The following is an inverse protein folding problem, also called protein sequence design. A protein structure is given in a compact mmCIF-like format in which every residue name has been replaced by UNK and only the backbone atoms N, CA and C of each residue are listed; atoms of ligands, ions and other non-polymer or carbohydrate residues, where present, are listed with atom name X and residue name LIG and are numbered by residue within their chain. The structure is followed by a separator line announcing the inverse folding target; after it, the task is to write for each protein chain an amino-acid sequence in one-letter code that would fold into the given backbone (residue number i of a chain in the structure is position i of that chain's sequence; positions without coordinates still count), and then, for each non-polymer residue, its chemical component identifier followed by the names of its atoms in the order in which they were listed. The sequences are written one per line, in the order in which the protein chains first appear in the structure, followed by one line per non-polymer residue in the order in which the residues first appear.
data_IF_798112283942
#
_entry.id   IF_798112283942
#
_cell.length_a   1.000
_cell.length_b   1.000
_cell.length_c   1.000
_cell.angle_alpha   90.00
_cell.angle_beta   90.00
_cell.angle_gamma   90.00
#
_symmetry.space_group_name_H-M   'P 1'
#
loop_
_entity.id
_entity.type
_entity.pdbx_description
1 polymer ?
#
# COMPACT_ATOMS: atom_id res chain seq x y z
N UNK A 1 33.55 70.67 -40.34
CA UNK A 1 34.14 69.90 -39.34
C UNK A 1 32.74 69.44 -39.00
N UNK A 2 32.17 68.50 -39.47
CA UNK A 2 32.61 66.97 -38.47
C UNK A 2 31.32 67.00 -37.47
N UNK A 3 30.28 65.71 -37.53
CA UNK A 3 30.36 64.39 -38.18
C UNK A 3 29.27 64.35 -38.08
N UNK A 4 28.37 63.04 -38.69
CA UNK A 4 27.53 62.27 -39.42
C UNK A 4 27.52 61.31 -37.56
N UNK A 5 26.39 61.07 -36.74
CA UNK A 5 26.42 59.66 -35.94
C UNK A 5 25.25 59.10 -36.11
N UNK A 6 25.74 57.69 -37.20
CA UNK A 6 25.08 56.65 -37.72
C UNK A 6 25.12 55.90 -36.03
N UNK A 7 23.55 55.14 -35.87
CA UNK A 7 23.86 54.61 -34.57
C UNK A 7 23.57 53.04 -35.24
N UNK A 8 24.96 52.37 -34.80
CA UNK A 8 24.82 50.72 -35.19
C UNK A 8 24.42 49.80 -34.34
N UNK A 9 22.96 49.51 -34.43
CA UNK A 9 22.29 48.39 -33.73
C UNK A 9 23.72 46.90 -33.59
N UNK A 10 24.34 46.82 -32.39
CA UNK A 10 24.61 45.41 -32.54
C UNK A 10 23.63 44.49 -31.94
N UNK A 11 23.28 43.78 -32.73
CA UNK A 11 22.48 42.85 -32.38
C UNK A 11 23.31 41.64 -31.45
N UNK A 12 23.19 41.24 -30.42
CA UNK A 12 24.09 39.98 -29.72
C UNK A 12 22.70 39.25 -29.65
N UNK A 13 23.27 38.27 -30.25
CA UNK A 13 22.28 37.06 -30.40
C UNK A 13 22.74 36.09 -29.15
N UNK A 14 21.65 36.45 -27.88
CA UNK A 14 21.81 35.67 -26.94
C UNK A 14 21.46 34.67 -27.33
N UNK A 15 22.05 33.42 -27.37
CA UNK A 15 21.42 31.99 -27.82
C UNK A 15 21.36 31.86 -25.85
N UNK A 16 20.02 31.82 -25.43
CA UNK A 16 20.10 30.87 -24.62
C UNK A 16 19.80 29.50 -24.35
N UNK A 17 21.02 28.83 -24.27
CA UNK A 17 21.34 27.19 -24.39
C UNK A 17 20.36 27.06 -23.06
N UNK A 18 19.21 26.62 -23.29
CA UNK A 18 18.06 25.70 -22.92
C UNK A 18 18.91 24.83 -22.36
N UNK A 19 19.23 24.67 -21.18
CA UNK A 19 19.96 23.78 -20.19
C UNK A 19 18.49 22.78 -20.46
N UNK A 20 18.41 21.43 -20.99
CA UNK A 20 17.81 20.31 -20.28
C UNK A 20 17.19 20.09 -18.85
N UNK A 21 16.06 20.80 -18.37
CA UNK A 21 16.04 20.56 -16.97
C UNK A 21 16.33 19.70 -16.14
N UNK A 22 17.02 19.55 -15.23
CA UNK A 22 17.12 19.15 -14.14
C UNK A 22 16.05 17.89 -13.52
N UNK A 23 15.18 17.79 -14.18
CA UNK A 23 14.31 16.55 -14.59
C UNK A 23 14.51 15.04 -14.63
N UNK A 24 15.16 14.74 -13.65
CA UNK A 24 14.50 13.50 -13.60
C UNK A 24 15.83 12.51 -12.85
N UNK A 25 15.79 13.04 -11.28
CA UNK A 25 16.32 12.11 -10.56
C UNK A 25 15.55 11.24 -10.17
N UNK A 26 14.46 10.33 -10.35
CA UNK A 26 13.83 9.16 -10.24
C UNK A 26 14.40 8.80 -11.33
N UNK A 27 14.99 9.06 -12.91
CA UNK A 27 15.29 7.52 -13.41
C UNK A 27 16.37 6.81 -13.28
N UNK A 28 17.14 7.37 -11.66
CA UNK A 28 18.17 6.48 -11.20
C UNK A 28 17.95 5.44 -11.03
N UNK A 29 16.54 5.10 -11.08
CA UNK A 29 16.16 3.86 -10.54
C UNK A 29 15.56 3.14 -11.65
N UNK A 30 15.34 3.80 -12.86
CA UNK A 30 14.53 3.18 -13.98
C UNK A 30 15.65 1.89 -14.37
N UNK A 31 14.63 0.85 -14.68
CA UNK A 31 15.54 -0.43 -15.51
C UNK A 31 16.25 0.01 -16.91
N UNK A 32 17.38 -0.48 -17.28
CA UNK A 32 17.91 0.02 -18.16
C UNK A 32 17.93 -0.42 -19.75
N UNK A 33 16.73 -1.76 -19.34
CA UNK A 33 16.45 -2.58 -20.87
C UNK A 33 14.81 -2.69 -20.72
N UNK A 34 14.50 -2.62 -22.02
CA UNK A 34 13.05 -2.35 -22.04
C UNK A 34 11.92 -4.06 -21.26
N UNK A 35 10.96 -4.33 -20.85
CA UNK A 35 10.39 -5.13 -20.21
C UNK A 35 10.54 -6.27 -21.43
N UNK A 36 10.14 -6.41 -22.29
CA UNK A 36 10.47 -6.85 -23.64
C UNK A 36 11.38 -8.07 -23.86
N UNK A 37 12.51 -7.00 -23.66
CA UNK A 37 13.91 -7.58 -23.76
C UNK A 37 14.67 -8.20 -22.78
N UNK A 38 13.82 -8.62 -21.31
CA UNK A 38 14.32 -9.29 -20.00
C UNK A 38 13.58 -10.52 -20.16
N UNK A 39 14.41 -11.30 -19.74
CA UNK A 39 13.36 -12.64 -18.96
C UNK A 39 13.18 -12.60 -17.81
N UNK A 40 12.30 -12.56 -17.43
CA UNK A 40 11.49 -12.50 -16.07
C UNK A 40 12.16 -13.72 -15.06
N UNK A 41 12.33 -13.62 -13.79
CA UNK A 41 12.85 -14.50 -13.23
C UNK A 41 11.79 -16.06 -13.49
N UNK A 42 12.31 -16.78 -12.91
CA UNK A 42 11.08 -18.19 -12.71
C UNK A 42 9.67 -18.20 -12.02
N UNK A 43 8.73 -18.15 -12.27
CA UNK A 43 7.35 -18.46 -12.18
C UNK A 43 7.95 -19.20 -10.67
N UNK A 44 6.75 -18.87 -9.48
CA UNK A 44 6.43 -18.89 -8.28
C UNK A 44 5.80 -19.99 -8.15
N UNK A 45 5.71 -21.05 -7.45
CA UNK A 45 5.36 -22.00 -7.56
C UNK A 45 4.59 -22.07 -5.98
N UNK A 46 3.03 -22.19 -5.50
CA UNK A 46 2.71 -21.24 -4.46
C UNK A 46 2.26 -22.70 -3.48
N UNK A 47 2.88 -23.82 -4.06
CA UNK A 47 3.02 -25.06 -3.00
C UNK A 47 4.12 -25.11 -2.63
N UNK A 48 5.15 -24.47 -2.55
CA UNK A 48 6.41 -24.49 -1.67
C UNK A 48 5.94 -23.50 -0.91
N UNK A 49 6.20 -23.95 0.31
CA UNK A 49 5.98 -22.95 1.65
C UNK A 49 6.93 -21.22 1.98
N UNK A 50 8.27 -21.50 0.78
CA UNK A 50 8.99 -20.24 0.77
C UNK A 50 8.78 -19.65 -0.51
N UNK A 51 7.43 -19.76 -1.19
CA UNK A 51 7.60 -18.56 -2.04
C UNK A 51 6.06 -17.60 -1.34
N UNK A 52 5.87 -17.95 -0.14
CA UNK A 52 5.14 -17.16 0.95
C UNK A 52 5.80 -16.35 1.90
N UNK A 53 6.12 -14.91 1.78
CA UNK A 53 6.58 -14.04 2.90
C UNK A 53 6.34 -14.27 4.34
N UNK A 54 4.47 -14.89 4.25
CA UNK A 54 3.81 -15.43 5.51
C UNK A 54 2.97 -16.51 5.65
N UNK A 55 2.94 -17.39 6.21
CA UNK A 55 2.18 -18.67 6.71
C UNK A 55 1.86 -18.40 8.00
N UNK A 56 0.76 -18.60 8.06
CA UNK A 56 0.13 -19.30 9.73
C UNK A 56 0.81 -20.61 10.43
N UNK A 57 1.77 -21.31 9.67
CA UNK A 57 1.88 -22.81 10.05
C UNK A 57 3.37 -22.79 10.31
N UNK A 58 3.95 -21.68 10.00
CA UNK A 58 5.19 -21.39 9.89
C UNK A 58 5.67 -19.58 10.93
N UNK A 59 7.18 -20.06 11.69
CA UNK A 59 7.80 -18.84 12.71
C UNK A 59 8.02 -17.70 11.62
N UNK A 60 7.13 -16.77 11.33
CA UNK A 60 7.96 -15.76 10.55
C UNK A 60 7.46 -14.12 11.21
N UNK A 61 7.98 -13.28 10.31
CA UNK A 61 7.81 -11.31 10.89
C UNK A 61 6.11 -11.33 10.60
N UNK A 62 5.38 -11.88 10.52
CA UNK A 62 3.61 -11.75 10.63
C UNK A 62 3.13 -12.00 11.92
N UNK A 63 4.17 -13.23 12.90
CA UNK A 63 3.83 -13.17 14.73
C UNK A 63 4.44 -12.27 15.06
N UNK A 64 5.36 -11.47 14.76
CA UNK A 64 6.03 -10.21 16.07
C UNK A 64 4.75 -9.55 16.12
N UNK A 65 4.99 -8.44 17.41
CA UNK A 65 4.31 -7.17 18.02
C UNK A 65 5.70 -6.83 18.05
N UNK A 66 5.15 -5.23 18.26
CA UNK A 66 5.89 -3.85 18.35
C UNK A 66 6.68 -4.20 19.90
N UNK A 67 7.95 -4.16 20.02
CA UNK A 67 8.82 -4.74 21.49
C UNK A 67 8.12 -3.77 22.48
N UNK A 68 7.63 -4.14 23.55
CA UNK A 68 7.10 -3.81 24.79
C UNK A 68 5.63 -3.50 24.82
N UNK A 69 5.00 -3.90 23.96
CA UNK A 69 3.37 -3.23 23.68
C UNK A 69 2.86 -4.02 24.36
N UNK A 70 2.79 -5.34 25.09
CA UNK A 70 2.02 -6.20 25.51
C UNK A 70 0.78 -7.00 24.85
N UNK A 71 1.04 -6.53 23.84
CA UNK A 71 0.36 -7.76 22.39
C UNK A 71 0.69 -8.94 22.44
N UNK A 72 0.13 -9.75 21.38
CA UNK A 72 -0.19 -11.18 21.29
C UNK A 72 -0.27 -11.25 19.85
N UNK A 73 0.53 -12.07 18.75
CA UNK A 73 -0.25 -12.83 18.04
C UNK A 73 -1.03 -13.80 18.55
N UNK A 74 -2.08 -13.63 17.88
CA UNK A 74 -3.79 -14.70 17.98
C UNK A 74 -3.72 -15.37 16.89
N UNK A 75 -3.08 -15.56 15.49
CA UNK A 75 -3.36 -16.13 14.39
C UNK A 75 -4.05 -18.22 14.69
N UNK A 76 -3.34 -18.30 15.82
CA UNK A 76 -3.87 -19.64 15.90
C UNK A 76 -5.21 -19.72 16.41
N UNK A 77 -5.82 -18.72 17.34
CA UNK A 77 -7.42 -18.52 17.42
C UNK A 77 -7.93 -17.77 16.47
N UNK A 78 -7.80 -17.26 15.29
CA UNK A 78 -8.22 -16.24 14.92
C UNK A 78 -9.40 -17.53 14.00
N UNK A 79 -10.51 -16.35 13.77
CA UNK A 79 -12.06 -17.46 13.07
C UNK A 79 -11.44 -16.53 11.39
N UNK A 80 -10.75 -15.58 11.15
CA UNK A 80 -10.70 -15.19 9.98
C UNK A 80 -9.26 -15.61 8.93
N UNK A 81 -9.21 -15.14 7.67
CA UNK A 81 -7.59 -15.60 7.25
C UNK A 81 -7.77 -13.79 6.69
N UNK A 82 -6.26 -13.44 6.12
CA UNK A 82 -6.03 -12.33 5.64
C UNK A 82 -5.18 -12.86 4.41
N UNK A 83 -5.60 -12.36 3.27
CA UNK A 83 -4.48 -12.64 2.33
C UNK A 83 -4.06 -10.92 2.03
N UNK A 84 -2.92 -10.89 2.46
CA UNK A 84 -1.98 -9.21 2.93
C UNK A 84 -0.99 -9.35 1.54
N UNK A 85 -1.26 -8.35 0.53
CA UNK A 85 -0.17 -8.41 -0.55
C UNK A 85 0.77 -7.21 -0.34
N UNK A 86 1.67 -7.71 0.17
CA UNK A 86 2.64 -6.05 0.25
C UNK A 86 2.80 -5.18 -0.60
N UNK A 87 3.45 -4.03 0.00
CA UNK A 87 3.46 -3.28 -1.11
C UNK A 87 5.51 -3.51 -1.66
N UNK A 88 5.85 -2.26 -2.66
CA UNK A 88 7.02 -2.88 -3.48
C UNK A 88 8.06 -2.40 -2.63
N UNK A 89 8.94 -3.89 -2.36
CA UNK A 89 10.28 -3.14 -1.49
C UNK A 89 11.52 -3.36 -2.54
N UNK A 90 10.75 -3.89 -4.23
CA UNK A 90 12.00 -3.02 -4.84
C UNK A 90 12.57 -2.04 -5.70
N UNK A 91 13.26 -1.80 -5.31
CA UNK A 91 13.92 -0.30 -5.99
C UNK A 91 15.16 0.01 -6.53
N UNK A 92 15.95 -1.01 -6.77
CA UNK A 92 16.62 -1.80 -7.52
C UNK A 92 16.23 -1.79 -9.57
N UNK A 93 17.57 -1.59 -10.32
CA UNK A 93 16.98 -0.76 -11.66
C UNK A 93 17.65 -2.08 -12.55
N UNK A 94 18.34 -3.08 -11.93
CA UNK A 94 18.81 -4.47 -12.86
C UNK A 94 17.52 -4.74 -13.53
N UNK A 95 16.41 -5.15 -13.39
CA UNK A 95 15.23 -5.43 -13.67
C UNK A 95 13.94 -4.63 -13.27
N UNK A 96 12.83 -5.04 -14.44
CA UNK A 96 12.06 -4.37 -14.14
C UNK A 96 10.89 -5.12 -12.87
N UNK A 97 11.38 -6.49 -12.81
CA UNK A 97 10.42 -7.19 -11.89
C UNK A 97 11.55 -7.81 -10.79
N UNK A 98 11.26 -8.01 -9.34
CA UNK A 98 12.41 -9.06 -8.64
C UNK A 98 12.13 -10.26 -8.80
N UNK A 99 13.63 -11.23 -8.46
CA UNK A 99 13.44 -12.21 -8.29
C UNK A 99 13.71 -12.33 -6.89
N UNK A 100 12.61 -13.86 -6.85
CA UNK A 100 12.43 -14.68 -5.85
C UNK A 100 13.41 -15.04 -5.25
N UNK A 101 14.59 -15.32 -5.84
CA UNK A 101 15.87 -16.12 -5.50
C UNK A 101 16.53 -15.01 -4.15
N UNK A 102 16.13 -13.73 -4.63
CA UNK A 102 16.71 -12.20 -3.94
C UNK A 102 17.13 -12.95 -2.01
N UNK A 103 17.61 -13.06 -1.88
CA UNK A 103 17.55 -13.34 -0.12
C UNK A 103 17.65 -11.97 0.57
N UNK A 104 18.47 -10.97 -0.17
CA UNK A 104 18.64 -9.78 0.65
C UNK A 104 17.36 -9.04 0.45
N UNK A 105 16.58 -8.98 -0.91
CA UNK A 105 15.63 -8.31 -1.38
C UNK A 105 14.69 -9.16 -0.28
N UNK A 106 14.24 -10.56 0.04
CA UNK A 106 13.12 -11.06 0.64
C UNK A 106 13.42 -10.73 2.04
N UNK A 107 14.56 -10.89 2.52
CA UNK A 107 14.81 -10.53 4.07
C UNK A 107 14.36 -8.91 4.59
N UNK A 108 14.39 -8.05 3.32
CA UNK A 108 14.14 -6.25 3.57
C UNK A 108 12.64 -6.63 3.71
N UNK A 109 11.61 -7.41 2.61
CA UNK A 109 10.77 -7.59 2.59
C UNK A 109 9.80 -8.02 4.22
N UNK A 110 10.45 -8.64 4.57
CA UNK A 110 9.70 -9.49 5.60
C UNK A 110 10.10 -8.84 7.01
N UNK A 111 11.36 -8.08 6.92
CA UNK A 111 11.88 -6.99 7.95
C UNK A 111 10.62 -6.08 8.16
N UNK A 112 10.66 -5.00 6.76
CA UNK A 112 10.01 -3.89 6.55
C UNK A 112 8.50 -4.27 6.70
N UNK A 113 8.34 -4.84 5.28
CA UNK A 113 6.86 -4.97 5.43
C UNK A 113 5.69 -5.68 5.71
N UNK A 114 6.29 -7.02 6.29
CA UNK A 114 5.30 -7.63 6.70
C UNK A 114 5.68 -7.87 8.25
N UNK A 115 6.79 -7.53 8.96
CA UNK A 115 6.55 -6.87 10.13
C UNK A 115 5.90 -6.26 10.56
N UNK A 116 5.73 -4.51 9.62
CA UNK A 116 5.08 -3.36 9.86
C UNK A 116 3.95 -3.17 9.96
N UNK A 117 3.38 -3.92 8.91
CA UNK A 117 2.53 -3.67 8.23
C UNK A 117 1.50 -4.84 8.44
N UNK A 118 1.66 -5.95 8.17
CA UNK A 118 0.77 -7.72 8.07
C UNK A 118 0.64 -7.99 9.38
N UNK A 119 1.31 -7.04 10.39
CA UNK A 119 1.02 -7.99 11.80
C UNK A 119 0.40 -6.96 12.40
N UNK A 120 -0.79 -6.11 11.77
CA UNK A 120 -1.77 -5.01 12.46
C UNK A 120 -3.33 -6.37 12.75
N UNK A 121 -2.87 -7.40 11.36
CA UNK A 121 -3.95 -8.19 11.38
C UNK A 121 -4.02 -9.78 12.31
N UNK A 122 -2.65 -9.52 13.10
CA UNK A 122 -2.41 -10.91 13.21
C UNK A 122 -3.04 -10.95 15.04
N UNK A 123 -3.65 -10.04 15.12
CA UNK A 123 -4.68 -10.03 16.16
C UNK A 123 -6.29 -11.00 15.68
N UNK A 124 -6.35 -10.77 14.58
CA UNK A 124 -7.97 -10.91 14.04
C UNK A 124 -8.23 -12.05 12.74
N UNK A 125 -6.83 -12.45 12.28
CA UNK A 125 -7.02 -13.31 11.41
C UNK A 125 -5.61 -13.75 11.13
N UNK A 126 -5.73 -15.30 10.47
CA UNK A 126 -4.26 -16.17 9.93
C UNK A 126 -3.96 -15.26 9.09
N UNK A 127 -2.09 -14.88 9.25
CA UNK A 127 -1.73 -14.36 8.03
C UNK A 127 -1.53 -14.83 6.54
N UNK A 128 -1.86 -14.59 5.42
CA UNK A 128 -1.10 -15.38 4.22
C UNK A 128 -0.66 -14.37 3.76
N UNK A 129 0.79 -14.42 3.53
CA UNK A 129 1.05 -13.19 2.23
C UNK A 129 2.46 -13.75 1.38
N UNK A 130 1.73 -13.63 0.20
CA UNK A 130 2.87 -14.41 -0.99
C UNK A 130 4.02 -13.55 -1.39
N UNK A 131 4.95 -14.29 -1.53
CA UNK A 131 5.98 -13.63 -2.70
C UNK A 131 5.63 -13.78 -3.88
N UNK A 132 5.81 -12.59 -4.38
CA UNK A 132 5.83 -12.43 -5.86
C UNK A 132 6.51 -11.40 -6.79
N UNK A 133 7.01 -11.46 -7.92
CA UNK A 133 8.29 -11.07 -8.66
C UNK A 133 7.03 -9.04 -8.94
N UNK A 134 7.42 -8.76 -7.72
CA UNK A 134 7.14 -7.23 -7.62
C UNK A 134 7.36 -6.49 -8.81
N UNK A 135 6.91 -5.39 -9.17
CA UNK A 135 7.15 -4.80 -9.97
C UNK A 135 8.24 -3.39 -9.38
N UNK A 136 9.57 -3.10 -10.03
CA UNK A 136 10.11 -1.99 -9.26
C UNK A 136 9.14 -0.77 -9.30
N UNK A 137 9.87 -0.28 -7.92
CA UNK A 137 9.25 1.42 -7.74
C UNK A 137 9.22 1.89 -9.02
N UNK A 138 9.75 2.48 -9.75
CA UNK A 138 9.75 3.03 -11.10
C UNK A 138 8.76 2.65 -12.00
N UNK A 139 8.73 1.69 -11.94
CA UNK A 139 7.06 0.77 -12.71
C UNK A 139 5.87 1.88 -13.04
N UNK A 140 5.76 2.87 -11.32
CA UNK A 140 4.66 3.78 -10.92
C UNK A 140 4.81 5.00 -11.75
N UNK A 141 6.23 5.44 -12.77
CA UNK A 141 6.75 6.51 -13.08
C UNK A 141 7.01 6.45 -13.95
N UNK A 142 6.88 5.24 -14.87
CA UNK A 142 7.06 5.04 -16.54
C UNK A 142 5.66 5.73 -16.90
N UNK A 143 5.93 6.75 -17.12
CA UNK A 143 4.49 7.62 -18.05
C UNK A 143 5.07 7.46 -19.94
N UNK A 144 5.90 7.16 -19.83
CA UNK A 144 6.15 7.22 -21.65
C UNK A 144 6.42 5.65 -22.37
N UNK A 145 6.22 4.69 -21.36
CA UNK A 145 6.34 3.53 -22.24
C UNK A 145 5.62 2.51 -21.65
N UNK A 146 5.51 1.17 -22.11
CA UNK A 146 4.68 0.21 -21.58
C UNK A 146 5.20 -0.50 -20.72
N UNK A 147 6.51 -0.43 -20.43
CA UNK A 147 7.07 -1.18 -19.54
C UNK A 147 6.60 -1.40 -18.26
N UNK A 148 6.10 -0.64 -17.07
CA UNK A 148 6.15 -0.20 -16.22
C UNK A 148 4.37 -1.30 -16.02
N UNK A 149 4.04 -1.41 -16.98
CA UNK A 149 2.43 -1.83 -16.92
C UNK A 149 2.58 -3.03 -17.12
N UNK A 150 3.62 -3.12 -18.38
CA UNK A 150 3.73 -4.86 -18.15
C UNK A 150 3.84 -5.77 -16.90
N UNK A 151 5.22 -4.90 -16.65
CA UNK A 151 5.72 -5.30 -15.19
C UNK A 151 4.88 -5.50 -14.07
N UNK A 152 3.62 -4.36 -13.75
CA UNK A 152 2.80 -4.56 -12.43
C UNK A 152 1.65 -5.79 -13.64
N UNK A 153 1.80 -5.82 -14.63
CA UNK A 153 1.11 -7.45 -14.90
C UNK A 153 1.30 -8.42 -14.54
N UNK A 154 2.71 -8.35 -14.94
CA UNK A 154 3.71 -9.45 -14.43
C UNK A 154 3.50 -9.92 -13.12
N UNK A 155 3.71 -9.26 -12.05
CA UNK A 155 3.88 -9.19 -10.87
C UNK A 155 2.15 -9.57 -9.94
N UNK A 156 1.22 -9.32 -11.12
CA UNK A 156 -0.42 -9.13 -10.09
C UNK A 156 -0.61 -10.70 -11.08
N UNK A 157 0.09 -11.25 -12.33
CA UNK A 157 -0.23 -12.59 -12.25
C UNK A 157 0.50 -13.80 -11.53
N UNK A 158 0.83 -13.42 -10.85
CA UNK A 158 1.66 -14.14 -9.59
C UNK A 158 0.94 -13.75 -8.51
N UNK A 159 0.71 -12.28 -7.69
CA UNK A 159 -0.46 -12.26 -6.74
C UNK A 159 -1.59 -12.89 -7.10
N UNK A 160 -2.68 -13.39 -8.51
CA UNK A 160 -3.47 -13.92 -9.02
C UNK A 160 -3.20 -15.38 -8.38
N UNK A 161 -2.68 -16.00 -9.15
CA UNK A 161 -1.88 -17.54 -8.52
C UNK A 161 -1.51 -18.08 -6.99
N UNK A 162 -0.99 -17.02 -6.52
CA UNK A 162 -1.01 -17.13 -5.03
C UNK A 162 -2.28 -17.09 -4.21
N UNK A 163 -3.38 -15.91 -4.79
CA UNK A 163 -4.77 -16.37 -4.26
C UNK A 163 -5.45 -17.39 -4.63
N UNK A 164 -5.18 -17.78 -6.09
CA UNK A 164 -6.01 -19.07 -6.45
C UNK A 164 -5.87 -20.31 -5.64
N UNK A 165 -4.28 -20.34 -5.37
CA UNK A 165 -3.81 -21.52 -4.43
C UNK A 165 -4.30 -21.39 -2.62
N UNK A 166 -3.98 -20.37 -2.46
CA UNK A 166 -4.65 -20.10 -1.09
C UNK A 166 -6.16 -19.82 -1.31
N UNK A 167 -7.23 -20.15 -1.63
CA UNK A 167 -8.42 -20.36 -2.16
C UNK A 167 -8.85 -21.53 -1.92
N UNK A 168 -7.89 -22.85 -2.55
CA UNK A 168 -7.91 -23.78 -3.05
C UNK A 168 -7.35 -24.84 -2.29
N UNK A 169 -6.43 -24.85 -1.16
CA UNK A 169 -5.39 -25.45 -0.01
C UNK A 169 -5.61 -25.16 1.11
N UNK A 170 -5.76 -23.86 1.38
CA UNK A 170 -5.55 -22.81 2.57
C UNK A 170 -6.80 -22.41 3.24
N UNK A 171 -7.36 -22.04 2.15
CA UNK A 171 -9.14 -21.16 3.09
C UNK A 171 -9.71 -21.93 3.92
N UNK A 172 -9.95 -22.57 3.04
CA UNK A 172 -11.04 -23.92 3.95
C UNK A 172 -12.84 -23.20 3.95
N UNK A 173 -12.68 -22.12 2.97
CA UNK A 173 -14.63 -21.62 3.47
C UNK A 173 -14.27 -20.53 4.37
N UNK A 174 -12.99 -20.20 4.78
CA UNK A 174 -13.18 -19.43 5.88
C UNK A 174 -13.24 -17.82 5.54
N UNK A 175 -13.51 -16.70 6.45
CA UNK A 175 -14.02 -15.52 6.25
C UNK A 175 -12.79 -14.99 5.75
N UNK A 176 -12.75 -13.99 4.84
CA UNK A 176 -11.45 -13.54 4.55
C UNK A 176 -11.21 -11.89 4.67
N UNK A 177 -9.99 -11.34 4.81
CA UNK A 177 -9.42 -9.97 4.86
C UNK A 177 -8.61 -9.98 3.47
N UNK A 178 -9.18 -8.89 2.72
CA UNK A 178 -8.25 -8.87 1.81
C UNK A 178 -7.66 -7.39 1.95
N UNK A 179 -6.17 -7.49 2.28
CA UNK A 179 -5.45 -5.71 2.68
C UNK A 179 -4.35 -6.29 1.59
N UNK A 180 -3.85 -4.83 1.43
CA UNK A 180 -2.76 -4.15 0.39
C UNK A 180 -2.26 -3.01 0.89
N UNK A 181 -0.65 -2.57 0.91
CA UNK A 181 -0.14 -1.67 0.30
C UNK A 181 0.52 -0.84 -0.64
N UNK A 182 0.29 0.17 -1.44
CA UNK A 182 1.00 0.64 -2.46
C UNK A 182 0.35 -0.35 -3.51
N UNK A 183 1.40 -0.96 -4.10
CA UNK A 183 1.41 -2.07 -5.09
C UNK A 183 0.33 -2.81 -4.71
N UNK A 184 0.83 -3.75 -3.78
CA UNK A 184 -0.65 -4.36 -3.11
C UNK A 184 -1.69 -3.95 -3.34
N UNK A 185 -1.93 -2.87 -3.08
CA UNK A 185 -3.30 -2.50 -2.93
C UNK A 185 -3.18 -2.11 -4.39
N UNK A 186 -2.94 -1.78 -5.44
CA UNK A 186 -2.91 -1.79 -6.86
C UNK A 186 -3.31 -3.16 -7.48
N UNK A 187 -2.63 -4.21 -6.51
CA UNK A 187 -2.93 -5.68 -6.93
C UNK A 187 -4.06 -6.18 -6.15
N UNK A 188 -4.34 -6.19 -5.51
CA UNK A 188 -5.67 -5.83 -4.30
C UNK A 188 -6.88 -5.47 -4.72
N UNK A 189 -7.28 -4.42 -5.66
CA UNK A 189 -7.80 -3.95 -6.10
C UNK A 189 -8.64 -4.57 -7.38
N UNK A 190 -7.60 -5.02 -8.19
CA UNK A 190 -7.75 -5.61 -9.34
C UNK A 190 -8.19 -7.00 -8.75
N UNK A 191 -8.06 -7.84 -7.60
CA UNK A 191 -8.18 -9.14 -6.94
C UNK A 191 -9.64 -8.88 -6.77
N UNK A 192 -10.31 -7.82 -6.06
CA UNK A 192 -11.55 -7.89 -5.25
C UNK A 192 -12.53 -7.63 -6.42
N UNK A 193 -11.99 -7.12 -8.10
CA UNK A 193 -12.87 -6.69 -9.25
C UNK A 193 -13.22 -8.54 -9.86
N UNK A 194 -11.82 -9.35 -9.85
CA UNK A 194 -11.98 -10.14 -10.38
C UNK A 194 -12.24 -11.98 -9.57
N UNK A 195 -12.58 -11.30 -8.51
CA UNK A 195 -13.05 -12.73 -7.56
C UNK A 195 -14.11 -12.45 -6.68
N UNK A 196 -14.09 -11.06 -6.18
CA UNK A 196 -15.42 -10.92 -5.21
C UNK A 196 -16.50 -9.95 -5.97
N UNK A 197 -16.44 -8.63 -6.94
CA UNK A 197 -17.53 -8.42 -6.98
C UNK A 197 -18.45 -9.41 -8.19
N UNK A 198 -17.95 -9.89 -8.62
CA UNK A 198 -18.58 -10.27 -10.06
C UNK A 198 -18.91 -12.36 -9.18
N UNK A 199 -18.71 -12.18 -8.16
CA UNK A 199 -18.86 -13.92 -7.05
C UNK A 199 -19.72 -13.54 -6.11
N UNK A 200 -20.99 -13.63 -6.07
CA UNK A 200 -21.88 -13.42 -4.98
C UNK A 200 -21.08 -14.52 -3.69
N UNK A 201 -21.11 -15.84 -4.00
CA UNK A 201 -20.35 -16.22 -3.29
C UNK A 201 -19.24 -16.70 -2.14
N UNK A 202 -18.10 -15.92 -3.09
CA UNK A 202 -17.12 -15.65 -2.45
C UNK A 202 -17.06 -13.67 -2.08
N UNK A 203 -17.81 -13.11 -2.40
CA UNK A 203 -17.97 -12.22 -1.51
C UNK A 203 -19.03 -12.39 -0.65
N UNK A 204 -19.79 -13.10 -0.09
CA UNK A 204 -20.04 -13.36 1.45
C UNK A 204 -19.13 -13.63 2.36
N UNK A 205 -17.90 -14.10 1.89
CA UNK A 205 -16.89 -14.38 2.97
C UNK A 205 -16.09 -13.60 2.63
N UNK A 206 -16.01 -12.21 2.34
CA UNK A 206 -15.27 -10.78 2.61
C UNK A 206 -15.78 -10.24 3.81
N UNK A 207 -14.66 -10.13 4.82
CA UNK A 207 -14.90 -9.38 6.20
C UNK A 207 -14.98 -8.17 5.65
N UNK A 208 -13.84 -7.58 5.35
CA UNK A 208 -13.59 -6.60 4.52
C UNK A 208 -12.08 -6.35 3.85
N UNK A 209 -12.41 -4.83 3.09
CA UNK A 209 -10.75 -5.00 2.22
C UNK A 209 -10.66 -3.66 2.53
N UNK A 210 -9.16 -3.67 3.01
CA UNK A 210 -7.76 -2.47 2.96
C UNK A 210 -7.27 -2.53 2.41
N UNK A 211 -7.31 -1.14 1.65
CA UNK A 211 -6.84 -0.97 0.12
C UNK A 211 -6.28 0.16 0.53
N UNK A 212 -5.13 0.17 1.14
CA UNK A 212 -4.27 1.17 2.12
C UNK A 212 -3.48 2.18 0.84
N UNK A 213 -2.64 3.08 0.48
CA UNK A 213 -1.77 3.62 0.15
C UNK A 213 -1.72 3.69 -1.97
N UNK A 214 -2.66 3.44 -1.84
CA UNK A 214 -3.17 3.52 -3.17
C UNK A 214 -4.72 4.73 -3.49
N UNK A 215 -5.12 5.06 -4.96
CA UNK A 215 -5.88 5.39 -5.36
C UNK A 215 -6.98 4.61 -5.63
N UNK A 216 -8.31 4.24 -4.85
CA UNK A 216 -9.23 3.59 -4.67
C UNK A 216 -10.80 4.04 -5.19
N UNK A 217 -11.47 4.42 -6.74
CA UNK A 217 -12.53 5.35 -6.75
C UNK A 217 -13.88 4.37 -5.48
N UNK A 218 -14.68 5.61 -5.34
CA UNK A 218 -15.62 5.43 -4.90
C UNK A 218 -16.96 4.02 -5.19
N UNK A 219 -16.99 4.64 -6.63
CA UNK A 219 -17.69 3.50 -7.55
C UNK A 219 -16.62 2.26 -8.34
N UNK A 220 -15.80 2.21 -7.50
CA UNK A 220 -14.59 1.17 -7.83
C UNK A 220 -14.96 -0.30 -8.43
N UNK A 221 -16.35 -0.52 -7.64
CA UNK A 221 -16.80 -1.62 -7.95
C UNK A 221 -18.45 -1.73 -8.15
N UNK A 222 -19.02 -2.82 -9.15
CA UNK A 222 -20.47 -2.80 -9.30
C UNK A 222 -21.30 -3.00 -7.72
N UNK A 223 -20.64 -4.08 -6.92
CA UNK A 223 -21.65 -4.61 -5.76
C UNK A 223 -21.27 -4.16 -4.58
N UNK A 224 -19.27 -3.96 -4.61
CA UNK A 224 -18.84 -3.63 -3.42
C UNK A 224 -19.13 -2.77 -2.81
N UNK A 225 -19.27 -1.79 -1.62
CA UNK A 225 -19.00 -0.57 -1.64
C UNK A 225 -18.19 -0.28 -0.30
N UNK A 226 -17.52 1.58 -0.20
CA UNK A 226 -16.89 1.87 0.69
C UNK A 226 -17.37 1.56 2.20
N UNK A 227 -16.44 1.08 3.26
CA UNK A 227 -17.73 0.94 4.20
C UNK A 227 -18.00 2.38 4.70
N UNK A 228 -18.87 2.57 5.64
CA UNK A 228 -19.97 3.62 6.28
C UNK A 228 -19.40 3.35 8.20
N UNK A 229 -19.07 2.30 8.10
CA UNK A 229 -18.71 2.87 10.06
C UNK A 229 -17.80 1.47 9.89
N UNK A 230 -17.08 1.54 11.06
CA UNK A 230 -15.75 0.48 11.91
C UNK A 230 -16.29 -0.88 11.98
N UNK A 231 -17.91 -1.25 11.92
CA UNK A 231 -18.40 -3.05 11.71
C UNK A 231 -18.82 -3.23 10.28
N UNK A 232 -19.38 -2.43 9.61
CA UNK A 232 -20.01 -3.09 8.47
C UNK A 232 -18.53 -3.98 7.45
N UNK A 233 -19.44 -5.29 7.22
CA UNK A 233 -18.55 -5.85 6.71
C UNK A 233 -18.82 -6.29 4.85
N UNK A 234 -18.26 -7.15 4.52
CA UNK A 234 -18.39 -6.75 3.24
C UNK A 234 -18.12 -5.72 2.02
N UNK A 235 -17.29 -4.69 2.40
CA UNK A 235 -16.99 -3.54 2.60
C UNK A 235 -15.79 -3.39 2.15
N UNK A 236 -15.19 -1.90 1.83
CA UNK A 236 -13.62 -1.43 1.29
C UNK A 236 -13.39 -0.28 2.48
N UNK A 237 -12.14 -0.09 2.66
CA UNK A 237 -11.76 1.29 3.00
C UNK A 237 -10.49 1.45 2.63
N UNK A 238 -9.94 3.05 2.97
CA UNK A 238 -8.42 3.25 1.98
C UNK A 238 -8.35 4.53 2.00
N UNK A 239 -7.38 4.82 2.02
CA UNK A 239 -6.45 6.39 2.33
C UNK A 239 -5.18 5.94 1.80
N UNK A 240 -4.48 8.02 1.79
CA UNK A 240 -2.66 7.81 1.83
C UNK A 240 -2.84 8.86 2.80
N UNK A 241 -1.86 8.87 3.76
CA UNK A 241 -1.59 10.13 4.48
C UNK A 241 -0.81 11.18 4.22
N UNK A 242 -1.06 12.45 4.26
CA UNK A 242 -0.19 13.72 4.04
C UNK A 242 -0.42 14.71 4.86
N UNK A 243 0.75 15.69 5.17
CA UNK A 243 0.34 16.72 6.09
C UNK A 243 -0.65 17.67 5.62
N UNK A 244 -1.42 17.84 6.63
CA UNK A 244 -2.42 18.89 6.57
C UNK A 244 -2.08 20.04 5.46
N UNK A 245 -3.02 20.49 4.61
CA UNK A 245 -2.82 21.51 3.83
C UNK A 245 -2.14 21.55 2.57
N UNK A 246 -1.88 19.73 2.22
CA UNK A 246 -1.05 19.77 0.93
C UNK A 246 -2.26 18.59 0.23
N UNK A 247 -2.34 18.89 -0.92
CA UNK A 247 -2.83 18.50 -1.90
C UNK A 247 -1.83 17.40 -3.09
N UNK A 248 -2.95 16.40 -3.36
CA UNK A 248 -1.98 15.50 -4.42
C UNK A 248 -3.16 15.05 -5.25
N UNK A 249 -2.89 15.68 -6.71
CA UNK A 249 -4.07 15.83 -7.78
C UNK A 249 -4.52 14.29 -7.97
N UNK A 250 -3.68 13.58 -8.19
CA UNK A 250 -3.80 12.22 -8.00
C UNK A 250 -4.89 11.22 -7.61
N UNK A 251 -5.03 11.52 -6.36
CA UNK A 251 -5.45 11.25 -5.46
C UNK A 251 -7.20 11.41 -5.31
N UNK A 252 -7.44 12.83 -6.53
CA UNK A 252 -8.80 13.49 -6.49
C UNK A 252 -10.15 12.43 -6.64
N UNK A 253 -11.21 12.60 -5.86
CA UNK A 253 -12.35 11.45 -6.51
C UNK A 253 -11.70 9.99 -5.48
N UNK A 254 -10.97 9.83 -4.99
CA UNK A 254 -10.46 8.35 -4.70
C UNK A 254 -11.40 8.48 -3.12
N UNK A 255 -11.38 7.02 -2.33
CA UNK A 255 -11.78 6.82 -1.25
C UNK A 255 -10.87 6.81 -0.24
N UNK A 256 -11.25 8.17 0.90
CA UNK A 256 -10.31 7.81 1.85
C UNK A 256 -11.29 7.81 3.70
N UNK A 257 -11.14 6.89 4.32
CA UNK A 257 -11.65 6.34 5.43
C UNK A 257 -10.64 7.04 6.26
N UNK A 258 -11.47 7.62 7.39
CA UNK A 258 -10.47 8.43 8.59
C UNK A 258 -10.31 7.04 9.57
N UNK A 259 -9.06 6.93 10.00
CA UNK A 259 -8.99 5.73 10.55
C UNK A 259 -9.11 5.65 12.35
N UNK A 260 -9.42 7.17 12.50
CA UNK A 260 -9.80 7.50 14.31
C UNK A 260 -11.01 7.33 14.61
N UNK A 261 -12.34 7.28 13.45
CA UNK A 261 -13.62 7.11 13.80
C UNK A 261 -14.05 6.02 12.72
N UNK A 262 -13.29 5.60 11.83
CA UNK A 262 -13.55 4.78 10.10
C UNK A 262 -15.23 5.28 9.85
N UNK A 263 -14.95 6.84 9.37
CA UNK A 263 -16.09 7.24 8.73
C UNK A 263 -15.41 7.98 7.10
N UNK A 264 -16.00 8.25 6.34
CA UNK A 264 -15.41 8.99 4.92
C UNK A 264 -16.13 10.49 5.29
N UNK A 265 -16.55 10.84 6.67
CA UNK A 265 -16.91 12.44 6.51
C UNK A 265 -15.98 13.32 6.48
N UNK A 266 -15.90 14.24 6.79
CA UNK A 266 -15.04 15.74 6.29
C UNK A 266 -14.68 16.00 7.68
N UNK A 267 -15.15 15.66 9.12
CA UNK A 267 -14.99 15.95 10.30
C UNK A 267 -13.14 16.13 10.40
N UNK A 268 -13.12 16.83 11.27
CA UNK A 268 -11.57 16.80 11.83
C UNK A 268 -11.54 15.77 12.95
N UNK A 269 -10.96 15.17 13.36
CA UNK A 269 -10.68 13.49 14.20
C UNK A 269 -9.27 14.40 15.20
N UNK A 270 -9.44 14.36 16.36
CA UNK A 270 -8.43 14.64 16.99
C UNK A 270 -7.21 13.66 17.06
N UNK A 271 -6.44 13.85 17.82
CA UNK A 271 -5.11 12.89 18.05
C UNK A 271 -5.40 11.83 18.97
N UNK A 272 -6.46 12.14 20.22
CA UNK A 272 -6.76 11.52 21.33
C UNK A 272 -7.09 10.38 21.04
N UNK A 273 -7.97 10.29 19.84
CA UNK A 273 -8.49 9.16 19.01
C UNK A 273 -7.67 8.12 18.27
N UNK A 274 -6.37 8.71 17.93
CA UNK A 274 -5.43 7.86 17.44
C UNK A 274 -4.59 6.65 18.76
N UNK A 275 -5.34 5.69 19.12
CA UNK A 275 -4.91 4.90 19.97
C UNK A 275 -3.29 4.42 19.84
N UNK A 276 -2.60 4.41 19.06
CA UNK A 276 -1.23 4.55 18.94
C UNK A 276 -0.74 3.90 17.78
N UNK A 277 0.25 4.65 17.68
CA UNK A 277 0.76 4.37 16.26
C UNK A 277 2.03 3.49 16.67
N UNK A 278 3.24 3.05 15.58
CA UNK A 278 4.36 2.11 15.73
C UNK A 278 4.97 2.79 14.65
N UNK A 279 6.16 3.69 15.41
CA UNK A 279 7.28 4.00 14.22
C UNK A 279 8.45 3.10 13.54
N UNK A 280 8.60 3.22 12.60
CA UNK A 280 9.83 2.37 11.51
C UNK A 280 10.35 1.37 12.86
N UNK A 281 11.29 1.75 14.00
CA UNK A 281 11.90 0.95 14.38
C UNK A 281 11.09 -0.07 15.16
N UNK A 282 9.77 0.01 15.04
CA UNK A 282 8.59 -1.39 15.59
C UNK A 282 9.29 -1.28 17.24
N UNK A 283 10.12 -0.38 17.91
CA UNK A 283 10.43 -0.87 19.36
C UNK A 283 9.30 -0.51 20.80
N UNK A 284 8.53 0.61 20.30
CA UNK A 284 7.20 1.07 20.76
C UNK A 284 5.61 1.59 20.12
N UNK A 285 4.77 2.02 21.48
CA UNK A 285 3.23 2.17 20.97
C UNK A 285 3.57 3.53 21.00
N UNK A 286 3.22 4.70 20.21
CA UNK A 286 3.47 6.30 20.47
C UNK A 286 1.60 6.17 20.54
N UNK A 287 0.84 7.07 21.91
CA UNK A 287 -0.54 7.17 21.74
C UNK A 287 -1.28 8.53 21.30
N UNK A 288 -1.51 8.79 20.46
CA UNK A 288 -1.99 10.27 20.17
C UNK A 288 -1.57 11.11 19.05
N UNK A 289 -0.65 10.45 18.59
CA UNK A 289 0.49 10.21 16.99
C UNK A 289 -0.17 12.13 16.58
N UNK A 290 -1.44 11.24 15.78
CA UNK A 290 -1.86 12.43 14.41
C UNK A 290 -3.44 12.81 15.04
N UNK A 291 -3.83 14.10 14.65
CA UNK A 291 -4.93 13.69 14.21
C UNK A 291 -5.60 13.61 12.78
N UNK A 292 -6.55 13.86 12.16
CA UNK A 292 -7.06 13.30 11.15
C UNK A 292 -8.73 13.67 10.69
N UNK A 293 -8.11 14.30 9.35
CA UNK A 293 -9.46 14.81 8.30
C UNK A 293 -9.36 13.86 7.25
N UNK A 294 -10.53 13.70 6.55
CA UNK A 294 -11.02 13.24 5.51
C UNK A 294 -10.32 14.62 4.21
N UNK A 295 -10.04 14.61 3.41
CA UNK A 295 -9.94 15.25 2.18
C UNK A 295 -9.43 14.92 0.79
N UNK A 296 -10.78 15.18 -0.33
CA UNK A 296 -10.59 14.76 -1.26
C UNK A 296 -9.35 13.98 -1.65
N UNK A 297 -10.27 12.60 -1.29
CA UNK A 297 -9.71 11.22 -1.34
C UNK A 297 -8.07 11.05 -0.73
N UNK A 298 -8.18 11.94 0.04
CA UNK A 298 -6.48 11.72 0.86
C UNK A 298 -6.86 11.69 2.32
N UNK A 299 -5.97 11.28 3.05
CA UNK A 299 -6.00 11.94 4.89
C UNK A 299 -5.07 12.75 4.95
N UNK A 300 -5.56 13.63 5.44
CA UNK A 300 -4.86 14.56 6.10
C UNK A 300 -4.33 14.17 7.66
N UNK A 301 -3.42 14.32 7.85
CA UNK A 301 -2.66 14.53 9.35
C UNK A 301 -1.93 15.52 9.62
N UNK A 302 -2.26 15.79 11.18
CA UNK A 302 -1.34 16.35 11.52
C UNK A 302 0.29 16.10 11.52
N UNK A 303 1.70 17.06 11.78
CA UNK A 303 2.96 16.00 11.71
C UNK A 303 3.10 15.59 12.84
N UNK A 304 3.13 13.93 13.03
CA UNK A 304 3.42 13.29 13.56
C UNK A 304 4.08 14.09 14.93
N UNK A 305 4.11 14.58 16.37
CA UNK A 305 4.52 14.63 17.32
C UNK A 305 5.84 13.68 17.54
N UNK A 306 5.72 12.66 17.72
CA UNK A 306 6.99 11.75 18.28
C UNK A 306 7.82 11.47 16.57
N UNK A 307 9.33 11.58 16.78
CA UNK A 307 9.86 10.78 15.85
C UNK A 307 9.57 9.36 15.10
N UNK A 308 9.96 9.27 14.06
CA UNK A 308 10.22 7.69 13.52
C UNK A 308 8.81 7.27 12.89
N UNK A 309 8.29 8.09 11.99
CA UNK A 309 7.31 8.44 11.50
C UNK A 309 7.45 8.91 9.70
N UNK A 310 8.23 8.84 9.31
CA UNK A 310 9.32 9.03 7.67
C UNK A 310 8.14 9.56 6.74
N UNK A 311 8.46 10.42 6.20
CA UNK A 311 7.78 11.34 5.16
C UNK A 311 8.43 10.15 4.27
N UNK A 312 7.37 10.15 2.81
CA UNK A 312 8.08 9.68 1.48
C UNK A 312 8.50 10.29 1.07
N UNK A 313 9.99 9.87 0.37
CA UNK A 313 10.94 11.32 -0.34
C UNK A 313 11.67 10.37 -1.71
N UNK A 314 10.83 10.96 -2.69
CA UNK A 314 11.44 10.42 -3.77
C UNK A 314 12.08 11.59 -4.62
N UNK A 315 13.84 11.09 -4.87
CA UNK A 315 13.92 11.95 -5.65
C UNK A 315 13.92 12.35 -7.04
N UNK A 316 13.36 13.62 -7.77
CA UNK A 316 12.29 14.08 -8.94
C UNK A 316 11.06 13.81 -9.09
N UNK A 317 10.82 13.84 -7.72
CA UNK A 317 8.72 14.07 -7.29
C UNK A 317 8.76 15.08 -5.71
N UNK A 318 9.00 16.16 -5.88
CA UNK A 318 9.18 16.79 -4.70
C UNK A 318 7.70 17.56 -4.56
N UNK A 319 6.42 16.81 -4.91
CA UNK A 319 5.44 17.18 -4.76
C UNK A 319 4.89 15.93 -2.87
N UNK A 320 5.81 14.82 -3.80
CA UNK A 320 5.54 13.74 -2.22
C UNK A 320 6.52 14.12 -1.47
N UNK A 321 7.09 14.75 -1.18
CA UNK A 321 7.86 15.23 0.23
C UNK A 321 6.93 15.64 1.45
N UNK A 322 5.77 16.28 1.49
CA UNK A 322 4.52 16.30 2.34
C UNK A 322 3.62 14.92 2.56
N UNK A 323 4.26 13.79 1.68
CA UNK A 323 3.31 12.63 2.07
C UNK A 323 3.97 11.59 3.14
N UNK A 324 2.90 10.74 4.11
CA UNK A 324 3.57 10.20 4.75
C UNK A 324 2.99 8.31 4.79
N UNK A 325 3.03 8.32 2.70
CA UNK A 325 2.65 7.33 2.33
C UNK A 325 3.27 5.54 3.37
N UNK A 326 4.53 5.72 3.61
CA UNK A 326 5.50 4.99 4.04
C UNK A 326 5.01 4.31 5.47
N UNK A 327 4.15 5.22 6.35
CA UNK A 327 4.10 5.17 7.02
C UNK A 327 2.46 5.38 7.70
N UNK A 328 1.45 4.89 6.65
CA UNK A 328 0.00 4.91 6.91
C UNK A 328 0.01 3.56 7.69
N UNK A 329 -0.07 2.53 7.79
CA UNK A 329 -0.02 1.21 8.62
C UNK A 329 0.62 1.62 9.86
N UNK A 330 1.77 2.52 10.15
CA UNK A 330 2.67 2.56 11.31
C UNK A 330 1.87 3.42 12.39
N UNK A 331 0.97 4.88 11.65
CA UNK A 331 0.51 5.25 12.01
C UNK A 331 -0.70 5.72 13.10
N UNK A 332 -1.43 4.45 12.32
CA UNK A 332 -2.76 4.12 12.68
C UNK A 332 -2.51 2.52 13.30
N UNK A 333 -1.52 2.00 14.02
CA UNK A 333 -1.34 0.31 14.11
C UNK A 333 -2.64 -0.19 14.80
N UNK A 334 -1.70 0.53 15.95
CA UNK A 334 -3.28 -0.36 16.90
C UNK A 334 -4.99 0.52 17.11
N UNK A 335 -5.31 1.31 15.71
CA UNK A 335 -6.62 1.82 15.52
C UNK A 335 -7.21 0.27 14.19
N UNK A 336 -6.15 0.19 13.49
CA UNK A 336 -6.35 -0.45 12.44
C UNK A 336 -6.49 -2.22 13.02
N UNK A 337 -5.74 -2.62 14.09
CA UNK A 337 -5.22 -3.75 15.14
C UNK A 337 -6.88 -3.99 15.27
N UNK A 338 -7.78 -2.93 15.71
CA UNK A 338 -8.34 -3.08 16.86
C UNK A 338 -9.72 -3.07 15.91
N UNK A 339 -9.63 -3.04 14.63
CA UNK A 339 -11.10 -2.45 13.86
C UNK A 339 -10.92 -4.10 12.98
N UNK A 340 -9.71 -4.46 12.75
CA UNK A 340 -9.75 -6.11 11.87
C UNK A 340 -10.26 -6.73 13.06
N UNK A 341 -10.39 -7.01 14.51
CA UNK A 341 -10.75 -7.33 15.35
C UNK A 341 -12.33 -7.14 15.61
N UNK A 342 -12.90 -6.04 15.65
CA UNK A 342 -13.51 -5.87 15.50
C UNK A 342 -14.58 -6.02 14.43
N UNK A 343 -14.64 -5.79 13.11
CA UNK A 343 -14.84 -6.33 11.61
C UNK A 343 -15.13 -8.21 11.53
N UNK A 344 -14.58 -8.74 12.23
CA UNK A 344 -14.20 -10.38 12.38
C UNK A 344 -15.49 -10.70 13.24
N UNK A 345 -15.15 -9.71 14.78
CA UNK A 345 -16.26 -9.96 15.50
C UNK A 345 -17.60 -9.76 14.80
N UNK A 346 -17.80 -8.64 14.28
CA UNK A 346 -19.37 -8.69 13.19
C UNK A 346 -19.99 -9.42 12.20
N UNK A 347 -19.05 -9.74 11.82
CA UNK A 347 -19.06 -10.88 10.22
C UNK A 347 -19.33 -12.15 10.88
N UNK A 348 -18.98 -12.64 12.42
CA UNK A 348 -19.15 -13.65 12.72
C UNK A 348 -20.61 -13.31 13.60
N UNK A 349 -20.73 -12.37 14.19
CA UNK A 349 -22.00 -12.30 14.76
C UNK A 349 -23.52 -12.19 13.77
N UNK A 350 -23.33 -12.11 12.75
CA UNK A 350 -24.41 -11.65 11.07
C UNK A 350 -25.07 -13.51 11.25
N UNK A 351 -26.30 -13.69 11.64
CA UNK A 351 -27.02 -14.50 11.25
C UNK A 351 -26.32 -15.22 9.83
N UNK A 352 -26.01 -16.82 9.70
CA UNK A 352 -25.64 -17.11 8.83
C UNK A 352 -26.63 -16.90 7.47
N UNK A 353 -26.70 -15.94 6.67
CA UNK A 353 -27.10 -15.64 5.69
C UNK A 353 -27.77 -16.66 4.56
N UNK A 354 -28.67 -17.09 4.77
CA UNK A 354 -29.09 -18.50 3.27
C UNK A 354 -28.11 -18.64 2.27
#
# INVERSE_FOLDING_TARGET
MVTSALYRSVWVSAALLTLPGLNACISVIKPGKQFADTQPASLPDYAQPDNWAALPTRRDSADVVPLGSGLRDQQRQALADVFYVHPTTYYKRESWNADLTDERLNHFTDNSTIRKQATVFNAAARVYAPRYRQATLYSFFDEKSSNGKEALNLAYSDVKAAFQYYLAHYNQGRPIIIAGHSQGTFHATRLLHEFFDNDPKLRKQLVAAYLIGFKVKTDEYQALRPCEDSTQTGCYVGWNSVEWGNEYPPFDGGVATNPLTWKRDTAAAPSHLNRGGVPLAFNRIDTAVVGAQVHNGLLWINVPKPIGYPRFLLPGQPELRHSFHIADYGLFYLNLRRNAVTRVQAYTAQPQRP
#
